data_IF_305911824386
#
_entry.id   IF_305911824386
#
_cell.length_a   1.000
_cell.length_b   1.000
_cell.length_c   1.000
_cell.angle_alpha   90.00
_cell.angle_beta   90.00
_cell.angle_gamma   90.00
#
_symmetry.space_group_name_H-M   'P 1'
#
loop_
_entity.id
_entity.type
_entity.pdbx_description
1 polymer ?
#
# COMPACT_ATOMS: atom_id res chain seq x y z
N UNK A 1 4.44 6.17 9.77
CA UNK A 1 4.05 6.63 8.49
C UNK A 1 2.99 7.81 8.35
N UNK A 2 1.64 7.53 9.25
CA UNK A 2 0.66 8.53 9.17
C UNK A 2 1.00 10.21 9.56
N UNK A 3 1.70 9.87 11.03
CA UNK A 3 2.24 11.61 11.21
C UNK A 3 2.78 12.34 10.48
N UNK A 4 3.60 11.45 9.21
CA UNK A 4 4.29 12.62 8.41
C UNK A 4 3.12 12.78 7.44
N UNK A 5 1.94 12.09 7.23
CA UNK A 5 0.88 12.96 6.42
C UNK A 5 -0.18 13.87 6.94
N UNK A 6 0.14 13.54 8.16
CA UNK A 6 -1.05 14.40 9.13
C UNK A 6 0.03 15.75 9.38
N UNK A 7 1.19 15.93 9.37
CA UNK A 7 1.89 16.94 9.16
C UNK A 7 2.13 17.94 7.95
N UNK A 8 2.31 17.03 6.72
CA UNK A 8 2.22 17.69 5.41
C UNK A 8 0.80 18.04 5.20
N UNK A 9 0.47 17.65 4.67
CA UNK A 9 -1.40 17.71 4.26
C UNK A 9 -2.66 17.58 5.01
N UNK A 10 -2.12 17.39 6.29
CA UNK A 10 -3.70 17.64 7.68
C UNK A 10 -4.07 18.78 7.55
N UNK A 11 -5.26 18.98 7.89
CA UNK A 11 -5.98 19.93 8.22
C UNK A 11 -6.77 20.24 9.53
N UNK A 12 -6.33 21.23 10.56
CA UNK A 12 -6.52 21.31 11.64
C UNK A 12 -7.90 21.47 12.25
N UNK A 13 -8.88 20.38 12.68
CA UNK A 13 -10.28 21.26 12.45
C UNK A 13 -10.49 21.81 13.94
N UNK A 14 -9.49 21.51 15.18
CA UNK A 14 -9.88 22.71 16.29
C UNK A 14 -8.42 22.62 16.56
N UNK A 15 -7.84 23.10 17.87
CA UNK A 15 -6.40 23.43 17.85
C UNK A 15 -5.08 24.32 16.95
N UNK A 16 -4.09 24.16 17.27
CA UNK A 16 -2.63 24.29 16.72
C UNK A 16 -2.84 23.78 15.23
N UNK A 17 -2.42 24.11 14.38
CA UNK A 17 -2.05 23.17 13.49
C UNK A 17 -1.00 22.12 13.53
N UNK A 18 -0.60 21.17 12.68
CA UNK A 18 -0.40 19.88 12.90
C UNK A 18 1.60 20.01 13.01
N UNK A 19 1.97 21.54 12.28
CA UNK A 19 3.04 21.60 12.62
C UNK A 19 3.79 22.16 13.12
N UNK A 20 3.15 22.97 14.52
CA UNK A 20 3.30 23.38 15.73
C UNK A 20 3.30 21.98 16.74
N UNK A 21 2.80 20.83 16.63
CA UNK A 21 2.28 19.82 17.39
C UNK A 21 3.11 18.31 17.32
N UNK A 22 3.58 18.46 15.96
CA UNK A 22 4.59 17.11 15.72
C UNK A 22 6.26 17.50 15.32
N UNK A 23 6.72 17.26 15.63
CA UNK A 23 8.17 17.98 14.98
C UNK A 23 8.30 17.14 13.76
N UNK A 24 9.36 17.56 13.09
CA UNK A 24 9.55 17.66 11.82
C UNK A 24 10.13 16.36 11.28
N UNK A 25 9.50 15.53 10.55
CA UNK A 25 10.35 14.96 10.21
C UNK A 25 10.55 14.08 8.75
N UNK A 26 11.41 13.85 8.96
CA UNK A 26 11.83 13.99 7.23
C UNK A 26 11.63 12.55 6.37
N UNK A 27 12.04 13.06 4.83
CA UNK A 27 11.70 11.93 4.21
C UNK A 27 12.29 10.86 3.79
N UNK A 28 13.59 10.14 4.23
CA UNK A 28 14.55 9.19 4.97
C UNK A 28 13.60 8.59 6.03
N UNK A 29 13.23 9.02 6.88
CA UNK A 29 12.62 8.24 8.03
C UNK A 29 11.26 7.94 7.62
N UNK A 30 10.69 8.88 6.86
CA UNK A 30 8.90 8.28 6.53
C UNK A 30 9.46 7.21 5.00
N UNK A 31 10.40 7.02 4.23
CA UNK A 31 10.25 6.10 3.64
C UNK A 31 11.19 4.77 4.57
N UNK A 32 11.91 4.84 5.49
CA UNK A 32 12.22 3.93 6.27
C UNK A 32 11.15 3.55 7.07
N UNK A 33 9.81 3.83 7.74
CA UNK A 33 8.76 3.54 8.28
C UNK A 33 8.00 2.79 7.31
N UNK A 34 7.52 3.25 5.92
CA UNK A 34 7.40 2.50 4.97
C UNK A 34 7.76 1.14 4.38
N UNK A 35 9.03 1.42 4.85
CA UNK A 35 9.79 -0.34 4.58
C UNK A 35 9.26 -1.09 5.48
N UNK A 36 9.13 -0.56 6.83
CA UNK A 36 9.26 -1.24 8.11
C UNK A 36 7.60 -2.16 8.03
N UNK A 37 6.93 -1.01 7.36
CA UNK A 37 5.55 -1.19 7.39
C UNK A 37 5.65 -3.02 6.44
N UNK A 38 6.19 -2.59 5.03
CA UNK A 38 6.16 -3.11 4.47
C UNK A 38 6.78 -4.66 4.58
N UNK A 39 7.52 -4.44 5.29
CA UNK A 39 8.79 -5.78 6.23
C UNK A 39 6.98 -6.99 6.83
N UNK A 40 6.33 -6.18 7.63
CA UNK A 40 5.48 -6.74 8.42
C UNK A 40 4.48 -7.79 7.77
N UNK A 41 3.81 -7.28 5.90
CA UNK A 41 3.54 -7.99 5.48
C UNK A 41 3.88 -9.42 5.48
N UNK A 42 3.30 -10.48 4.58
CA UNK A 42 3.75 -11.70 4.17
C UNK A 42 4.32 -12.79 5.14
N UNK A 43 4.37 -12.36 6.44
CA UNK A 43 5.28 -13.01 7.99
C UNK A 43 4.70 -12.53 8.86
N UNK A 44 3.73 -11.06 9.25
CA UNK A 44 3.02 -11.37 10.19
C UNK A 44 1.58 -10.67 10.17
N UNK A 45 1.23 -10.06 9.49
CA UNK A 45 0.15 -9.80 8.59
C UNK A 45 -0.54 -10.88 7.52
N UNK A 46 -1.40 -11.91 8.13
CA UNK A 46 -2.31 -12.40 7.71
C UNK A 46 -3.09 -11.60 6.40
N UNK A 47 -3.42 -12.10 5.00
CA UNK A 47 -4.45 -11.12 4.13
C UNK A 47 -5.36 -12.16 4.34
N UNK A 48 -6.62 -11.46 4.82
CA UNK A 48 -7.73 -12.99 4.75
C UNK A 48 -8.49 -12.83 3.66
N UNK A 49 -9.10 -14.30 3.33
CA UNK A 49 -9.12 -14.50 1.95
C UNK A 49 -10.34 -13.91 1.46
N UNK A 50 -10.78 -12.82 2.18
CA UNK A 50 -11.78 -11.98 0.91
C UNK A 50 -11.30 -11.03 0.31
N UNK A 51 -12.31 -10.87 -1.19
CA UNK A 51 -10.97 -10.06 -2.25
C UNK A 51 -11.26 -8.59 -1.50
N UNK A 52 -12.09 -8.41 -0.98
CA UNK A 52 -11.74 -6.96 -0.46
C UNK A 52 -10.65 -6.72 0.84
N UNK A 53 -10.19 -7.67 1.41
CA UNK A 53 -9.02 -7.49 2.26
C UNK A 53 -8.14 -7.96 1.08
N UNK A 54 -7.68 -9.10 0.45
CA UNK A 54 -6.87 -8.98 -0.60
C UNK A 54 -6.55 -7.36 -1.64
N UNK A 55 -7.73 -7.01 -1.97
CA UNK A 55 -7.58 -6.06 -2.62
C UNK A 55 -6.92 -4.62 -2.13
N UNK A 56 -7.16 -4.65 -0.47
CA UNK A 56 -6.84 -3.76 0.73
C UNK A 56 -5.26 -3.78 0.56
N UNK A 57 -4.29 -5.85 0.54
CA UNK A 57 -3.31 -5.61 1.16
C UNK A 57 -2.93 -5.29 -0.90
N UNK A 58 -3.04 -5.40 -1.62
CA UNK A 58 -2.45 -5.55 -2.88
C UNK A 58 -1.85 -3.77 -3.17
N UNK A 59 -3.65 -3.02 -2.81
CA UNK A 59 -3.30 -1.46 -3.45
C UNK A 59 -2.23 -0.62 -1.87
N UNK A 60 -2.23 -1.73 -0.84
CA UNK A 60 -1.19 -1.24 0.17
C UNK A 60 0.03 -1.26 -0.56
N UNK A 61 0.22 -2.44 -0.76
CA UNK A 61 1.61 -2.72 -1.24
C UNK A 61 2.02 -1.88 -2.36
N UNK A 62 1.27 -1.74 -3.53
CA UNK A 62 1.39 -0.80 -4.53
C UNK A 62 1.70 0.54 -3.87
N UNK A 63 0.64 1.43 -2.95
CA UNK A 63 1.32 2.22 -2.41
C UNK A 63 2.53 2.09 -1.81
N UNK A 64 3.07 1.30 -0.97
CA UNK A 64 4.35 1.11 -0.29
C UNK A 64 5.80 1.26 -1.33
N UNK A 65 5.81 0.22 -2.49
CA UNK A 65 6.72 0.61 -3.37
C UNK A 65 6.28 1.66 -4.10
N UNK A 66 5.38 2.30 -4.63
CA UNK A 66 5.48 3.78 -5.15
C UNK A 66 6.19 4.96 -4.21
N UNK A 67 5.74 4.72 -2.71
CA UNK A 67 6.26 5.95 -1.69
C UNK A 67 7.94 5.40 -1.62
N UNK A 68 8.23 3.86 -1.35
CA UNK A 68 9.51 3.48 -1.89
C UNK A 68 10.07 4.29 -2.73
N UNK A 69 10.01 3.89 -4.20
CA UNK A 69 10.27 4.57 -5.27
C UNK A 69 10.84 6.25 -5.36
N UNK A 70 9.06 7.24 -4.97
CA UNK A 70 9.12 8.66 -5.40
C UNK A 70 9.60 9.37 -3.54
N UNK A 71 9.63 8.65 -2.84
CA UNK A 71 9.70 9.22 -1.59
C UNK A 71 8.27 9.93 -0.66
N UNK A 72 7.08 9.98 -1.86
CA UNK A 72 5.91 10.80 -1.74
C UNK A 72 4.93 10.34 -1.51
N UNK A 73 3.57 10.06 -0.61
CA UNK A 73 2.58 9.19 -0.30
C UNK A 73 1.89 10.00 -1.55
N UNK A 74 1.79 8.52 -2.88
CA UNK A 74 0.60 8.75 -3.69
C UNK A 74 -0.66 8.25 -3.15
N UNK A 75 -2.13 8.11 -3.91
CA UNK A 75 -3.27 7.75 -3.17
C UNK A 75 -2.92 6.31 -3.67
N UNK A 76 -3.96 5.43 -2.97
CA UNK A 76 -4.11 4.07 -3.58
C UNK A 76 -4.00 3.84 -5.42
N UNK A 77 -5.03 4.64 -5.80
CA UNK A 77 -5.28 4.24 -6.96
C UNK A 77 -4.40 4.99 -8.24
N UNK A 78 -3.56 6.09 -7.50
CA UNK A 78 -2.59 6.21 -8.55
C UNK A 78 -1.26 5.55 -8.50
N UNK A 79 -1.10 4.91 -7.12
CA UNK A 79 0.07 3.92 -6.96
C UNK A 79 0.06 2.25 -7.69
N UNK A 80 -1.44 1.98 -7.51
CA UNK A 80 -1.42 1.02 -8.44
C UNK A 80 -1.38 1.45 -9.97
N UNK A 81 -2.35 2.70 -10.37
CA UNK A 81 -1.98 2.46 -12.15
C UNK A 81 -0.33 2.55 -12.29
N UNK A 82 0.33 3.12 -11.64
CA UNK A 82 1.58 3.08 -11.87
C UNK A 82 1.92 1.91 -11.50
N UNK A 83 1.93 1.30 -10.71
CA UNK A 83 2.46 -0.46 -10.33
C UNK A 83 2.57 -1.40 -11.52
N UNK A 84 1.26 -0.86 -12.58
CA UNK A 84 0.29 -1.84 -13.31
C UNK A 84 1.06 -1.36 -14.99
N UNK A 85 2.29 -0.40 -14.70
CA UNK A 85 3.08 0.04 -15.78
C UNK A 85 4.23 -0.53 -15.39
N UNK A 86 5.11 -0.64 -14.43
CA UNK A 86 6.10 -1.03 -14.21
C UNK A 86 6.32 -2.21 -13.65
N UNK A 87 5.16 -3.06 -13.45
CA UNK A 87 5.01 -4.33 -13.40
C UNK A 87 3.81 -5.21 -13.90
N UNK A 88 4.09 -4.81 -15.69
CA UNK A 88 3.46 -5.39 -16.62
C UNK A 88 3.00 -6.86 -15.96
N UNK A 89 3.75 -7.72 -15.27
CA UNK A 89 3.35 -9.12 -15.14
C UNK A 89 2.16 -9.25 -14.08
N UNK A 90 2.01 -8.20 -13.65
CA UNK A 90 0.81 -8.23 -12.43
C UNK A 90 -0.30 -7.37 -12.52
N UNK A 91 -0.76 -6.58 -13.80
CA UNK A 91 -1.14 -5.64 -14.16
C UNK A 91 -2.33 -6.16 -13.99
N UNK A 92 -2.79 -7.50 -14.13
CA UNK A 92 -4.40 -8.02 -14.49
C UNK A 92 -4.63 -7.91 -13.19
N UNK A 93 -3.47 -8.68 -12.46
CA UNK A 93 -4.30 -8.15 -10.78
C UNK A 93 -4.09 -7.47 -10.03
N UNK A 94 -3.66 -6.18 -10.54
CA UNK A 94 -3.65 -5.03 -9.55
C UNK A 94 -5.09 -4.35 -10.06
N UNK A 95 -5.35 -4.37 -11.47
CA UNK A 95 -6.33 -4.34 -12.21
C UNK A 95 -7.79 -4.52 -11.35
N UNK A 96 -7.65 -5.92 -11.12
CA UNK A 96 -8.58 -6.54 -10.29
C UNK A 96 -9.05 -6.02 -9.27
N UNK A 97 -7.60 -5.98 -8.73
CA UNK A 97 -7.76 -5.12 -6.88
C UNK A 97 -8.49 -3.89 -6.62
N UNK A 98 -8.54 -2.99 -8.00
CA UNK A 98 -9.26 -1.77 -8.02
C UNK A 98 -10.62 -1.95 -8.15
N UNK A 99 -10.86 -2.98 -9.13
CA UNK A 99 -12.28 -3.45 -8.92
C UNK A 99 -13.41 -3.72 -8.05
N UNK A 100 -12.35 -5.14 -6.92
CA UNK A 100 -12.85 -5.05 -6.31
C UNK A 100 -13.04 -4.35 -5.17
N UNK A 101 -12.06 -3.33 -4.74
CA UNK A 101 -12.35 -2.13 -3.99
C UNK A 101 -13.74 -1.42 -4.13
N UNK A 102 -14.33 -1.45 -5.30
CA UNK A 102 -15.44 -0.94 -5.49
C UNK A 102 -16.65 -1.39 -5.74
N UNK A 103 -16.35 -2.91 -5.63
CA UNK A 103 -17.26 -3.87 -5.43
C UNK A 103 -17.60 -3.86 -3.86
N UNK A 104 -19.20 -3.62 -3.81
CA UNK A 104 -19.96 -3.50 -2.48
C UNK A 104 -20.29 -4.92 -2.42
N UNK A 105 -21.14 -5.71 -3.14
CA UNK A 105 -21.65 -6.99 -3.08
C UNK A 105 -20.90 -8.21 -3.91
N UNK A 106 -20.66 -9.55 -2.89
CA UNK A 106 -20.27 -10.49 -3.89
C UNK A 106 -20.08 -11.45 -3.20
N UNK A 107 -21.78 -12.13 -3.62
CA UNK A 107 -22.42 -13.15 -2.99
C UNK A 107 -21.68 -14.25 -3.71
N UNK A 108 -21.92 -14.20 -5.10
CA UNK A 108 -21.53 -15.35 -6.13
C UNK A 108 -19.74 -15.38 -6.47
N UNK A 109 -19.08 -15.35 -5.19
CA UNK A 109 -17.32 -15.05 -5.63
C UNK A 109 -16.45 -16.02 -4.78
N UNK A 110 -15.91 -17.31 -5.39
CA UNK A 110 -14.81 -17.73 -5.45
C UNK A 110 -13.86 -16.85 -4.27
N UNK A 111 -13.95 -16.11 -3.69
CA UNK A 111 -12.71 -15.55 -2.64
C UNK A 111 -11.06 -16.49 -2.55
N UNK A 112 -11.15 -17.64 -2.11
CA UNK A 112 -10.39 -18.65 -2.32
C UNK A 112 -9.84 -18.90 -3.29
N UNK A 113 -10.44 -18.49 -4.46
CA UNK A 113 -9.61 -19.00 -5.62
C UNK A 113 -8.08 -17.83 -6.58
N UNK A 114 -8.51 -16.19 -5.56
CA UNK A 114 -7.79 -15.20 -5.95
C UNK A 114 -6.75 -15.51 -4.79
N UNK A 115 -7.05 -15.97 -3.67
CA UNK A 115 -5.61 -15.96 -2.50
C UNK A 115 -4.30 -16.42 -2.43
N UNK A 116 -4.26 -17.25 -3.14
CA UNK A 116 -2.76 -17.89 -3.55
C UNK A 116 -2.24 -16.65 -4.36
N UNK A 117 -2.60 -15.86 -5.50
CA UNK A 117 -1.91 -15.29 -6.29
C UNK A 117 -1.73 -14.03 -5.32
N UNK A 118 -2.83 -13.09 -5.11
CA UNK A 118 -2.89 -12.12 -3.94
C UNK A 118 -1.78 -12.31 -3.03
N UNK A 119 -1.14 -13.58 -2.48
CA UNK A 119 -0.22 -13.68 -1.53
C UNK A 119 1.14 -13.80 -2.31
N UNK A 120 0.97 -14.11 -3.45
CA UNK A 120 2.36 -14.27 -4.06
C UNK A 120 2.92 -12.75 -4.21
N UNK A 121 2.06 -12.06 -5.21
CA UNK A 121 2.19 -10.83 -4.98
C UNK A 121 2.64 -9.64 -3.81
N UNK A 122 1.74 -10.12 -2.98
CA UNK A 122 2.30 -9.34 -1.51
C UNK A 122 3.70 -9.71 -1.38
N UNK A 123 4.29 -10.92 -1.40
CA UNK A 123 5.20 -10.99 -1.32
C UNK A 123 6.62 -10.66 -2.01
N UNK A 124 6.02 -10.94 -3.63
CA UNK A 124 7.44 -10.48 -4.68
C UNK A 124 7.04 -8.45 -3.93
N UNK A 125 6.08 -8.16 -3.48
CA UNK A 125 5.98 -7.04 -3.48
C UNK A 125 7.12 -6.13 -2.30
N UNK A 126 6.89 -7.22 -1.06
CA UNK A 126 8.01 -6.77 0.05
C UNK A 126 9.20 -7.09 -0.22
N UNK A 127 9.20 -8.02 -1.03
CA UNK A 127 11.14 -8.58 -0.70
C UNK A 127 11.62 -7.52 -2.46
N UNK A 128 10.55 -7.16 -3.00
CA UNK A 128 11.17 -5.98 -3.73
C UNK A 128 11.65 -4.24 -3.11
N UNK A 129 10.70 -4.18 -2.28
CA UNK A 129 10.72 -3.22 -1.30
C UNK A 129 12.11 -3.12 -0.52
N UNK A 130 12.12 -4.46 0.03
CA UNK A 130 13.37 -4.68 1.13
C UNK A 130 14.83 -4.92 0.55
N UNK A 131 14.29 -5.38 -1.26
CA UNK A 131 16.38 -5.23 -1.50
C UNK A 131 17.07 -3.90 -1.28
N UNK A 132 18.19 -3.96 -0.95
CA UNK A 132 18.67 -3.00 -0.84
C UNK A 132 19.10 -2.17 -2.47
N UNK A 133 18.98 -1.12 -1.99
CA UNK A 133 19.09 -0.35 -3.69
C UNK A 133 20.67 -0.67 -4.13
N UNK A 134 20.88 -0.76 -5.20
CA UNK A 134 22.21 -0.76 -5.57
C UNK A 134 23.05 0.90 -5.82
#
# INVERSE_FOLDING_TARGET
MNWYMVRQVGVALYGPPPQEVIDPITREEFIRAVRKHASAWGGGIEIRPSRKEQAYAILTMCRALYTHTHGEQGSKKQAALWAQKELPEWSTLIRSALEWRQEWREEHVDHAATYPESLRFVNFMRDRILAKRK
#
